data_IF_393062140127
#
_entry.id   IF_393062140127
#
_cell.length_a   1.000
_cell.length_b   1.000
_cell.length_c   1.000
_cell.angle_alpha   90.00
_cell.angle_beta   90.00
_cell.angle_gamma   90.00
#
_symmetry.space_group_name_H-M   'P 1'
#
loop_
_entity.id
_entity.type
_entity.pdbx_description
1 polymer ?
#
# COMPACT_ATOMS: atom_id res chain seq x y z
N UNK A 1 4.96 -18.27 -4.91
CA UNK A 1 6.82 -17.50 -5.20
C UNK A 1 6.48 -16.62 -6.37
N UNK A 2 6.49 -14.83 -5.85
CA UNK A 2 6.56 -14.55 -7.48
C UNK A 2 7.91 -13.91 -7.69
N UNK A 3 7.47 -14.14 -9.32
CA UNK A 3 9.58 -13.90 -9.52
C UNK A 3 9.30 -12.80 -11.03
N UNK A 4 10.42 -11.94 -10.82
CA UNK A 4 10.07 -10.48 -11.85
C UNK A 4 11.79 -11.17 -12.72
N UNK A 5 11.75 -11.00 -13.69
CA UNK A 5 13.13 -11.26 -14.44
C UNK A 5 13.39 -9.93 -14.89
N UNK A 6 14.95 -9.60 -14.32
CA UNK A 6 15.56 -8.08 -14.75
C UNK A 6 16.59 -8.35 -15.43
N UNK A 7 17.30 -7.15 -16.33
CA UNK A 7 18.33 -7.14 -16.39
C UNK A 7 19.45 -7.16 -15.00
N UNK A 8 20.56 -8.42 -15.73
CA UNK A 8 21.66 -8.05 -14.41
C UNK A 8 22.54 -9.83 -14.01
N UNK A 9 23.21 -9.46 -13.20
CA UNK A 9 24.08 -11.29 -12.59
C UNK A 9 23.39 -11.41 -11.07
N UNK A 10 22.73 -10.53 -10.43
CA UNK A 10 22.15 -10.64 -9.44
C UNK A 10 21.09 -11.15 -9.16
N UNK A 11 20.29 -11.74 -7.77
CA UNK A 11 19.06 -11.85 -7.56
C UNK A 11 18.61 -11.56 -6.30
N UNK A 12 17.83 -10.69 -6.35
CA UNK A 12 17.05 -9.90 -5.06
C UNK A 12 15.79 -10.55 -4.40
N UNK A 13 16.06 -10.82 -3.56
CA UNK A 13 15.46 -11.77 -2.67
C UNK A 13 14.31 -10.95 -1.48
N UNK A 14 12.94 -10.83 -1.63
CA UNK A 14 12.23 -9.92 -0.61
C UNK A 14 11.15 -11.53 0.08
N UNK A 15 11.62 -11.25 1.72
CA UNK A 15 10.25 -12.39 2.13
C UNK A 15 9.36 -11.22 2.63
N UNK A 16 8.54 -11.62 2.88
CA UNK A 16 7.40 -11.07 3.70
C UNK A 16 6.51 -11.99 4.26
N UNK A 17 6.85 -12.19 5.62
CA UNK A 17 5.80 -13.49 6.55
C UNK A 17 4.56 -12.40 7.35
N UNK A 18 4.14 -13.00 6.34
CA UNK A 18 2.27 -12.26 6.53
C UNK A 18 1.72 -12.61 7.51
N UNK A 19 0.74 -11.99 8.61
CA UNK A 19 0.23 -12.39 10.04
C UNK A 19 -1.64 -12.13 8.57
N UNK A 20 -2.09 -13.47 9.43
CA UNK A 20 -3.15 -13.67 8.33
C UNK A 20 -4.46 -13.16 9.16
N UNK A 21 -4.53 -12.08 10.09
CA UNK A 21 -5.43 -11.77 10.76
C UNK A 21 -5.83 -10.09 9.82
N UNK A 22 -4.44 -9.88 9.42
CA UNK A 22 -4.19 -8.00 8.97
C UNK A 22 -4.44 -8.55 7.28
N UNK A 23 -4.38 -9.69 6.88
CA UNK A 23 -4.86 -10.30 5.38
C UNK A 23 -5.98 -10.37 5.24
N UNK A 24 -6.76 -10.98 6.16
CA UNK A 24 -8.38 -11.10 6.33
C UNK A 24 -9.27 -9.39 5.81
N UNK A 25 -8.11 -7.92 6.09
CA UNK A 25 -8.74 -7.01 6.03
C UNK A 25 -8.28 -6.39 4.36
N UNK A 26 -7.23 -7.14 3.75
CA UNK A 26 -7.41 -6.74 2.45
C UNK A 26 -8.25 -6.94 1.73
N UNK A 27 -8.85 -5.87 0.95
CA UNK A 27 -9.92 -5.62 -0.28
C UNK A 27 -9.66 -5.29 -1.65
N UNK A 28 -10.47 -5.37 -2.18
CA UNK A 28 -9.91 -5.24 -3.79
C UNK A 28 -10.78 -4.63 -5.01
N UNK A 29 -10.96 -3.65 -5.12
CA UNK A 29 -12.27 -2.67 -5.92
C UNK A 29 -11.91 -2.30 -6.92
N UNK A 30 -12.51 -2.89 -8.38
CA UNK A 30 -12.34 -2.26 -10.07
C UNK A 30 -13.38 -1.02 -9.79
N UNK A 31 -12.43 0.16 -10.39
CA UNK A 31 -13.14 0.96 -11.07
C UNK A 31 -12.68 1.36 -12.40
N UNK A 32 -13.98 2.11 -12.87
CA UNK A 32 -13.92 2.75 -13.69
C UNK A 32 -12.73 4.09 -14.01
N UNK A 33 -12.10 3.91 -15.17
CA UNK A 33 -10.64 4.32 -15.72
C UNK A 33 -11.00 6.45 -15.70
N UNK A 34 -12.74 6.29 -15.60
CA UNK A 34 -12.68 7.92 -15.13
C UNK A 34 -12.94 7.60 -13.72
N UNK A 35 -13.23 7.05 -12.81
CA UNK A 35 -12.51 7.12 -11.29
C UNK A 35 -12.00 8.27 -10.73
N UNK A 36 -12.55 9.49 -10.16
CA UNK A 36 -11.88 10.55 -9.45
C UNK A 36 -10.97 9.69 -8.63
N UNK A 37 -10.12 10.62 -8.46
CA UNK A 37 -9.06 10.60 -7.30
C UNK A 37 -9.78 10.24 -5.94
N UNK A 38 -10.44 11.09 -5.48
CA UNK A 38 -11.07 11.24 -4.26
C UNK A 38 -11.57 9.74 -3.95
N UNK A 39 -12.58 9.04 -5.43
CA UNK A 39 -12.94 8.06 -4.60
C UNK A 39 -12.00 6.94 -4.21
N UNK A 40 -11.05 6.48 -4.96
CA UNK A 40 -10.07 5.82 -4.77
C UNK A 40 -9.22 5.81 -3.41
N UNK A 41 -9.10 7.17 -2.93
CA UNK A 41 -9.11 7.77 -1.66
C UNK A 41 -9.78 7.31 -0.59
N UNK A 42 -11.45 7.15 -0.74
CA UNK A 42 -12.01 7.37 -0.36
C UNK A 42 -12.05 5.94 0.28
N UNK A 43 -12.15 4.67 -0.65
CA UNK A 43 -11.96 3.42 -0.76
C UNK A 43 -10.96 3.11 0.18
N UNK A 44 -9.95 3.74 -0.07
CA UNK A 44 -8.40 3.15 0.41
C UNK A 44 -8.51 3.25 2.24
N UNK A 45 -9.03 4.63 2.57
CA UNK A 45 -10.05 5.28 4.02
C UNK A 45 -11.07 3.93 4.26
N UNK A 46 -11.72 3.91 3.73
CA UNK A 46 -13.03 2.85 4.29
C UNK A 46 -12.36 1.53 4.74
N UNK A 47 -11.21 0.95 3.38
CA UNK A 47 -10.70 -0.19 4.15
C UNK A 47 -10.31 -0.86 5.08
N UNK A 48 -9.26 0.97 5.67
CA UNK A 48 -9.08 0.91 6.84
C UNK A 48 -10.04 1.19 8.09
N UNK A 49 -10.77 2.02 7.82
CA UNK A 49 -11.81 1.53 8.76
C UNK A 49 -12.66 0.71 8.87
N UNK A 50 -12.92 0.28 8.04
CA UNK A 50 -13.58 -0.97 8.25
C UNK A 50 -12.37 -2.41 8.66
N UNK A 51 -11.31 -2.17 8.72
CA UNK A 51 -10.34 -2.72 9.24
C UNK A 51 -10.46 -2.87 11.32
N UNK A 52 -10.68 -1.86 11.58
CA UNK A 52 -10.77 -1.26 12.83
C UNK A 52 -9.69 -1.56 14.00
N UNK A 53 -10.05 -2.50 14.99
CA UNK A 53 -8.72 -2.71 15.67
C UNK A 53 -8.94 -4.33 15.39
N UNK A 54 -9.00 -4.99 14.63
CA UNK A 54 -8.92 -6.36 14.03
C UNK A 54 -7.68 -6.81 13.39
N UNK A 55 -7.01 -5.78 12.49
CA UNK A 55 -5.75 -5.91 12.02
C UNK A 55 -4.34 -5.57 13.22
N UNK A 56 -4.53 -5.21 14.20
CA UNK A 56 -3.79 -4.30 15.40
C UNK A 56 -2.85 -3.76 15.15
N UNK A 57 -3.89 -1.92 14.78
CA UNK A 57 -2.92 -1.07 14.84
C UNK A 57 -1.56 -0.26 15.74
N UNK A 58 -1.02 0.17 15.01
CA UNK A 58 -0.65 0.97 13.87
C UNK A 58 -0.48 0.11 12.51
N UNK A 59 -1.05 0.54 11.86
CA UNK A 59 -1.11 -0.18 10.23
C UNK A 59 0.41 0.44 9.39
N UNK A 60 0.75 -0.37 9.05
CA UNK A 60 1.39 -0.26 7.40
C UNK A 60 0.20 -0.60 6.34
N UNK A 61 -0.12 0.01 5.45
CA UNK A 61 -0.89 0.49 4.32
C UNK A 61 -0.33 -0.35 2.77
N UNK A 62 -0.20 -0.72 2.36
CA UNK A 62 0.31 -1.31 0.69
C UNK A 62 -1.19 -0.76 -0.18
N UNK A 63 -0.68 -0.61 -0.92
CA UNK A 63 -1.76 -0.36 -2.17
C UNK A 63 -1.24 -0.90 -3.38
N UNK A 64 -1.90 -0.81 -4.13
CA UNK A 64 -1.48 -1.32 -6.09
C UNK A 64 -2.70 -1.11 -6.92
N UNK A 65 -2.25 0.05 -7.24
CA UNK A 65 -3.06 0.65 -8.74
C UNK A 65 -3.12 0.38 -9.89
N UNK A 66 -3.83 -0.16 -10.75
CA UNK A 66 -3.68 -0.86 -12.18
C UNK A 66 -3.06 -2.43 -12.43
N UNK A 67 -2.99 -2.78 -13.51
CA UNK A 67 -2.17 -4.34 -14.02
C UNK A 67 -3.78 -5.25 -13.89
N UNK A 68 -3.75 -6.45 -13.77
CA UNK A 68 -4.78 -7.39 -13.13
C UNK A 68 -5.02 -7.22 -11.84
N UNK A 69 -6.46 -7.61 -11.73
CA UNK A 69 -6.73 -7.81 -10.35
C UNK A 69 -6.04 -8.35 -9.34
N UNK A 70 -5.04 -9.53 -9.79
CA UNK A 70 -4.17 -10.38 -9.33
C UNK A 70 -3.26 -9.84 -8.84
N UNK A 71 -2.71 -8.67 -10.29
CA UNK A 71 -1.57 -8.33 -9.88
C UNK A 71 -1.22 -7.06 -9.31
N UNK A 72 -2.50 -6.07 -8.99
CA UNK A 72 -2.74 -4.96 -8.42
C UNK A 72 -2.56 -5.89 -6.84
N UNK A 73 -3.18 -6.70 -6.01
CA UNK A 73 -2.99 -7.34 -5.13
C UNK A 73 -1.40 -7.21 -4.60
N UNK A 74 -0.47 -8.41 -5.91
CA UNK A 74 0.62 -8.18 -5.62
C UNK A 74 1.43 -6.82 -5.53
N UNK A 75 1.34 -5.90 -5.93
CA UNK A 75 1.94 -4.95 -6.23
C UNK A 75 1.45 -4.25 -4.53
N UNK A 76 0.01 -4.21 -4.26
CA UNK A 76 -0.39 -4.03 -2.83
C UNK A 76 0.43 -4.87 -1.78
N UNK A 77 1.00 -5.87 -2.17
CA UNK A 77 1.65 -6.44 -0.93
C UNK A 77 3.06 -6.30 -1.20
N UNK A 78 3.83 -5.69 -2.35
CA UNK A 78 5.31 -5.61 -2.97
C UNK A 78 5.46 -3.73 -1.91
N UNK A 79 4.31 -3.19 -2.05
CA UNK A 79 4.44 -1.72 -1.19
C UNK A 79 4.70 -1.90 0.11
N UNK A 80 4.22 -2.93 0.80
CA UNK A 80 4.44 -3.25 2.30
C UNK A 80 6.41 -3.35 2.68
N UNK A 81 6.60 -4.07 1.51
CA UNK A 81 8.38 -4.06 1.42
C UNK A 81 8.89 -2.83 1.28
N UNK A 82 8.42 -1.61 0.93
CA UNK A 82 8.91 -0.22 0.94
C UNK A 82 9.31 0.27 2.62
N UNK A 83 10.42 0.75 3.01
CA UNK A 83 10.34 1.48 4.36
C UNK A 83 9.57 2.37 4.95
N UNK A 84 9.17 2.07 6.26
CA UNK A 84 8.23 3.16 6.66
C UNK A 84 8.90 4.51 6.64
N UNK A 85 9.97 4.98 6.99
CA UNK A 85 10.85 6.11 6.74
C UNK A 85 11.06 6.37 5.05
N UNK A 86 10.07 5.68 4.01
CA UNK A 86 10.58 6.35 2.53
C UNK A 86 9.76 7.75 2.79
N UNK A 87 10.08 8.60 2.85
CA UNK A 87 9.85 10.05 1.95
C UNK A 87 10.51 10.34 0.61
N UNK A 88 9.80 10.53 -0.17
CA UNK A 88 10.59 10.97 -1.69
C UNK A 88 11.59 11.18 -1.44
N UNK A 89 12.65 10.39 -2.15
CA UNK A 89 14.44 10.49 -2.24
C UNK A 89 14.04 11.30 -3.95
N UNK A 90 13.91 12.85 -3.93
CA UNK A 90 13.60 12.91 -5.48
C UNK A 90 14.95 13.86 -6.08
N UNK A 91 15.58 12.48 -6.99
CA UNK A 91 16.37 13.12 -7.90
C UNK A 91 16.22 12.43 -8.97
N UNK A 92 15.93 13.37 -10.85
CA UNK A 92 15.79 12.95 -11.96
C UNK A 92 13.89 12.95 -12.12
N UNK A 93 14.00 13.90 -13.63
CA UNK A 93 12.44 13.73 -13.99
C UNK A 93 11.51 12.74 -13.84
N UNK A 94 11.64 11.66 -13.33
CA UNK A 94 10.53 11.00 -12.72
C UNK A 94 10.30 11.15 -10.73
N UNK A 95 10.78 11.68 -10.87
CA UNK A 95 10.57 12.92 -9.48
C UNK A 95 9.20 13.44 -9.54
N UNK A 96 8.93 14.46 -10.71
CA UNK A 96 7.37 14.76 -10.53
C UNK A 96 6.61 13.95 -9.76
N UNK A 97 6.32 12.74 -10.75
CA UNK A 97 5.78 11.33 -10.58
C UNK A 97 5.57 10.50 -8.95
N UNK A 98 7.11 10.59 -8.68
CA UNK A 98 7.22 10.16 -7.44
C UNK A 98 6.71 11.77 -5.95
N UNK A 99 7.04 12.62 -6.74
CA UNK A 99 6.59 13.48 -5.54
C UNK A 99 5.23 13.76 -5.56
N UNK A 100 4.21 13.77 -6.48
CA UNK A 100 3.06 13.33 -6.52
C UNK A 100 2.53 12.58 -5.90
N UNK A 101 2.93 11.08 -5.94
CA UNK A 101 3.01 9.88 -5.47
C UNK A 101 3.37 10.13 -3.61
N UNK A 102 4.29 10.74 -3.25
CA UNK A 102 4.62 10.75 -2.03
C UNK A 102 3.78 12.12 -1.67
N UNK A 103 2.91 13.07 -2.10
CA UNK A 103 1.88 13.71 -1.52
C UNK A 103 0.88 13.28 -1.33
N UNK A 104 0.12 12.38 -2.39
CA UNK A 104 -1.25 11.18 -1.85
C UNK A 104 -1.23 10.55 -0.91
N UNK A 105 0.22 9.49 -0.67
CA UNK A 105 0.59 9.02 0.68
C UNK A 105 0.32 9.81 1.96
N UNK A 106 1.24 10.55 1.87
CA UNK A 106 1.08 11.82 2.91
C UNK A 106 -0.50 12.28 3.11
N UNK A 107 -1.51 12.93 2.30
CA UNK A 107 -2.68 12.76 2.50
C UNK A 107 -3.41 11.87 2.97
N UNK A 108 -2.94 10.53 2.15
CA UNK A 108 -3.90 9.33 2.64
C UNK A 108 -3.71 9.11 4.35
N UNK A 109 -1.89 8.96 4.69
CA UNK A 109 -1.59 8.92 5.88
C UNK A 109 -2.62 9.82 6.99
N UNK A 110 -2.51 11.28 6.46
CA UNK A 110 -3.04 12.35 7.47
C UNK A 110 -4.49 11.87 7.44
N UNK A 111 -5.30 11.79 6.44
CA UNK A 111 -6.69 11.18 6.57
C UNK A 111 -6.98 9.75 7.18
N UNK A 112 -6.33 8.66 7.15
CA UNK A 112 -6.20 7.62 8.28
C UNK A 112 -6.09 7.73 9.42
N UNK A 113 -5.09 9.01 9.97
CA UNK A 113 -5.08 9.51 11.24
C UNK A 113 -6.08 9.99 11.60
N UNK A 114 -6.70 10.54 11.12
CA UNK A 114 -7.73 11.78 11.34
C UNK A 114 -9.31 10.69 12.01
N UNK A 115 -9.36 8.97 11.72
CA UNK A 115 -10.04 8.50 12.09
C UNK A 115 -10.04 8.11 13.36
N UNK A 116 -9.05 8.89 14.09
CA UNK A 116 -8.53 8.29 15.58
C UNK A 116 -8.75 6.59 15.90
N UNK A 117 -8.81 5.64 15.24
CA UNK A 117 -8.81 4.59 15.95
C UNK A 117 -7.56 3.96 16.94
N UNK A 118 -6.42 4.93 16.72
CA UNK A 118 -5.42 4.85 17.43
C UNK A 118 -4.79 3.17 17.55
N UNK A 119 -3.69 3.15 18.06
CA UNK A 119 -3.06 1.78 18.78
C UNK A 119 -4.27 0.81 19.54
N UNK A 120 -4.17 -0.77 18.67
CA UNK A 120 -4.64 -1.55 18.77
C UNK A 120 -6.35 -1.14 19.15
N UNK A 121 -6.93 -0.22 18.87
CA UNK A 121 -8.18 0.56 18.63
C UNK A 121 -8.68 1.51 19.43
N UNK A 122 -7.90 1.80 20.69
CA UNK A 122 -7.52 1.94 21.94
C UNK A 122 -8.28 3.76 21.78
N UNK A 123 -8.42 4.21 20.59
CA UNK A 123 -7.89 5.75 20.11
C UNK A 123 -6.88 6.37 20.10
N UNK A 124 -6.94 7.97 19.28
CA UNK A 124 -5.64 8.46 19.48
C UNK A 124 -4.80 8.37 17.96
N UNK A 125 -3.74 9.24 17.95
CA UNK A 125 -3.46 10.10 16.69
C UNK A 125 -2.54 8.62 15.83
N UNK A 126 -2.46 7.96 16.21
CA UNK A 126 -1.43 6.86 15.78
C UNK A 126 -2.11 5.50 14.72
N UNK A 127 -2.87 5.66 14.27
CA UNK A 127 -3.64 4.53 13.72
C UNK A 127 -2.82 3.65 12.51
N UNK A 128 -2.04 4.92 11.30
CA UNK A 128 -1.03 4.45 10.80
C UNK A 128 0.40 5.04 10.63
N UNK A 129 1.45 4.19 10.55
CA UNK A 129 2.79 4.37 10.05
C UNK A 129 3.08 4.86 8.72
N UNK A 130 2.52 4.81 7.89
CA UNK A 130 2.67 4.65 6.61
C UNK A 130 1.72 3.89 5.95
N UNK A 131 1.70 4.45 4.43
CA UNK A 131 0.82 4.19 3.16
C UNK A 131 1.66 4.58 2.36
N UNK A 132 2.44 3.15 1.65
CA UNK A 132 2.94 2.94 0.27
C UNK A 132 2.12 2.76 -0.84
N UNK A 133 2.69 2.97 -1.94
CA UNK A 133 1.61 3.25 -3.14
C UNK A 133 1.82 2.97 -4.04
N UNK A 134 2.01 1.32 -5.12
CA UNK A 134 2.81 1.20 -6.25
C UNK A 134 1.68 0.92 -7.17
N UNK A 135 1.76 1.85 -8.72
CA UNK A 135 1.18 1.59 -9.48
C UNK A 135 1.34 1.39 -10.75
N UNK A 136 0.85 0.82 -11.56
CA UNK A 136 1.21 0.12 -13.07
C UNK A 136 0.27 0.31 -14.25
N UNK A 137 0.81 0.38 -15.38
CA UNK A 137 -0.52 0.84 -16.48
C UNK A 137 -1.33 -0.24 -16.35
N UNK A 138 -2.98 0.18 -16.84
CA UNK A 138 -3.90 -1.01 -16.86
C UNK A 138 -4.55 -0.53 -18.05
N UNK A 139 -5.59 -1.80 -18.81
CA UNK A 139 -6.19 -1.61 -19.79
C UNK A 139 -7.13 -0.34 -19.27
N UNK A 140 -7.63 0.13 -20.94
CA UNK A 140 -8.54 1.73 -21.04
C UNK A 140 -9.96 1.45 -20.55
N UNK A 141 -10.42 -0.08 -20.23
CA UNK A 141 -11.98 -0.31 -19.63
C UNK A 141 -11.74 -0.78 -18.24
N UNK A 142 -10.43 -0.83 -17.24
CA UNK A 142 -10.75 -0.51 -16.03
C UNK A 142 -9.36 -0.42 -15.53
N UNK A 143 -9.78 -0.26 -13.90
CA UNK A 143 -8.82 0.42 -12.96
C UNK A 143 -8.69 -0.46 -12.01
N UNK A 144 -7.96 -1.55 -11.40
CA UNK A 144 -8.14 -2.55 -10.38
C UNK A 144 -7.18 -1.64 -9.37
N UNK A 145 -7.97 -1.84 -7.83
CA UNK A 145 -7.08 -0.94 -6.50
C UNK A 145 -7.23 -2.17 -5.74
N UNK A 146 -6.14 -2.40 -5.15
CA UNK A 146 -6.14 -3.01 -4.07
C UNK A 146 -5.16 -2.78 -3.03
N UNK A 147 -5.66 -2.84 -1.62
CA UNK A 147 -5.60 -2.40 -0.15
C UNK A 147 -5.00 -3.42 0.63
N UNK A 148 -3.45 -3.74 1.01
CA UNK A 148 -3.29 -4.69 1.75
C UNK A 148 -2.61 -4.04 2.71
N UNK A 149 -3.46 -4.44 4.02
CA UNK A 149 -3.17 -4.23 5.46
C UNK A 149 -2.09 -5.11 6.36
N UNK A 150 -0.89 -3.97 6.51
CA UNK A 150 -0.03 -4.37 7.73
C UNK A 150 -0.14 -4.38 9.06
N UNK A 151 -0.29 -5.29 10.18
CA UNK A 151 -0.12 -5.33 11.53
C UNK A 151 0.83 -4.27 12.06
N UNK A 152 1.02 -4.06 12.77
CA UNK A 152 2.30 -3.26 13.73
C UNK A 152 3.17 -4.41 13.58
N UNK A 153 3.59 -6.00 13.56
CA UNK A 153 4.46 -6.79 12.97
C UNK A 153 4.39 -6.71 11.48
N UNK A 154 5.08 -5.68 11.21
CA UNK A 154 5.38 -5.85 9.80
C UNK A 154 6.97 -6.54 9.60
N UNK A 155 6.74 -8.09 9.44
CA UNK A 155 8.00 -8.76 9.13
C UNK A 155 8.54 -9.07 7.93
N UNK A 156 9.58 -8.41 7.56
CA UNK A 156 10.23 -8.38 6.31
C UNK A 156 11.50 -8.23 5.63
N UNK A 157 12.38 -8.76 4.90
CA UNK A 157 13.47 -9.07 5.20
C UNK A 157 13.90 -8.86 3.21
N UNK A 158 14.95 -7.87 3.17
CA UNK A 158 15.60 -8.19 1.54
C UNK A 158 16.85 -8.30 1.43
N UNK A 159 17.35 -9.08 0.32
CA UNK A 159 18.84 -8.95 0.08
C UNK A 159 19.06 -8.90 -1.33
N UNK A 160 20.17 -8.52 -1.89
CA UNK A 160 21.01 -9.02 -2.58
C UNK A 160 21.56 -9.68 -3.01
N UNK A 161 21.97 -10.92 -3.55
CA UNK A 161 22.52 -12.01 -3.99
C UNK A 161 23.72 -11.69 -4.98
#
# INVERSE_FOLDING_TARGET
>A
IHTELVRGRKVKVSVLPKGFGCENKAKIAMFNPTAKLSEIKDFIVDVVRGAGSDACPPYIVGVGIGGTQDYAALLAKKALLCPISRRAMVWQPIAKAIAKQSKLEADLLNRINKLNIGPMGLGGKNTCLAVNIQSYPTHIAGLPVAVNISCHALRSATKII
#
